data_IF_299157600246
#
_entry.id   IF_299157600246
#
_cell.length_a   1.000
_cell.length_b   1.000
_cell.length_c   1.000
_cell.angle_alpha   90.00
_cell.angle_beta   90.00
_cell.angle_gamma   90.00
#
_symmetry.space_group_name_H-M   'P 1'
#
loop_
_entity.id
_entity.type
_entity.pdbx_description
1 polymer ?
#
# COMPACT_ATOMS: atom_id res chain seq x y z
N UNK A 1 -6.97 3.11 19.15
CA UNK A 1 -7.23 2.69 17.87
C UNK A 1 -6.45 1.61 17.30
N UNK A 2 -7.36 0.39 17.15
CA UNK A 2 -6.30 -0.63 16.07
C UNK A 2 -7.09 -0.43 15.07
N UNK A 3 -5.55 -0.76 13.21
CA UNK A 3 -5.82 -0.89 12.26
C UNK A 3 -5.59 -2.08 11.51
N UNK A 4 -6.83 -3.15 11.59
CA UNK A 4 -6.21 -4.72 11.50
C UNK A 4 -5.90 -4.79 9.80
N UNK A 5 -6.45 -3.94 8.98
CA UNK A 5 -6.18 -4.23 7.63
C UNK A 5 -4.89 -3.64 7.14
N UNK A 6 -4.66 -2.09 7.22
CA UNK A 6 -3.24 -1.89 7.76
C UNK A 6 -2.17 -2.38 8.71
N UNK A 7 -2.16 -2.96 9.73
CA UNK A 7 -1.29 -3.74 10.38
C UNK A 7 -1.14 -5.17 9.71
N UNK A 8 -2.13 -5.88 8.59
CA UNK A 8 -2.12 -7.48 7.97
C UNK A 8 -1.37 -6.50 6.91
N UNK A 9 -1.95 -5.66 6.00
CA UNK A 9 -1.24 -5.46 4.64
C UNK A 9 0.38 -5.46 5.38
N UNK A 10 0.53 -4.18 6.11
CA UNK A 10 2.17 -3.42 6.43
C UNK A 10 3.10 -4.86 7.17
N UNK A 11 2.76 -5.68 7.55
CA UNK A 11 2.82 -7.14 8.13
C UNK A 11 3.59 -7.84 6.87
N UNK A 12 2.83 -8.18 6.72
CA UNK A 12 2.78 -9.08 4.69
C UNK A 12 3.53 -8.52 3.70
N UNK A 13 3.76 -7.00 3.30
CA UNK A 13 4.29 -6.54 2.71
C UNK A 13 5.81 -6.27 3.04
N UNK A 14 6.22 -6.32 4.32
CA UNK A 14 7.33 -6.74 4.92
C UNK A 14 8.14 -7.55 4.66
N UNK A 15 7.60 -9.08 4.79
CA UNK A 15 7.73 -10.31 4.91
C UNK A 15 8.13 -10.59 3.17
N UNK A 16 7.19 -9.88 2.39
CA UNK A 16 7.41 -9.40 0.86
C UNK A 16 8.35 -8.63 0.64
N UNK A 17 8.82 -7.84 1.06
CA UNK A 17 10.04 -6.92 1.06
C UNK A 17 10.99 -7.94 1.18
N UNK A 18 11.05 -8.62 2.01
CA UNK A 18 12.29 -9.08 2.77
C UNK A 18 12.65 -10.20 1.33
N UNK A 19 11.85 -11.55 1.45
CA UNK A 19 11.58 -12.16 0.41
C UNK A 19 12.67 -11.48 -0.91
N UNK A 20 11.74 -10.65 -1.58
CA UNK A 20 12.49 -9.56 -3.09
C UNK A 20 13.99 -9.55 -2.59
N UNK A 21 14.09 -8.88 -1.45
CA UNK A 21 15.38 -8.55 -1.20
C UNK A 21 16.58 -10.15 -0.98
N UNK A 22 15.88 -10.95 -0.25
CA UNK A 22 16.96 -12.04 -0.36
C UNK A 22 16.88 -12.78 -2.09
N UNK A 23 15.70 -12.69 -2.76
CA UNK A 23 16.30 -13.44 -3.81
C UNK A 23 16.95 -12.37 -5.19
N UNK A 24 17.11 -11.17 -4.66
CA UNK A 24 18.33 -10.48 -5.37
C UNK A 24 19.63 -10.81 -4.94
N UNK A 25 19.72 -10.81 -3.82
CA UNK A 25 20.96 -11.11 -2.73
C UNK A 25 21.23 -12.90 -3.86
N UNK A 26 20.39 -13.46 -3.77
CA UNK A 26 20.82 -15.23 -4.18
C UNK A 26 21.31 -14.78 -5.68
N UNK A 27 21.07 -14.24 -6.68
CA UNK A 27 20.78 -13.95 -7.71
C UNK A 27 22.45 -13.49 -8.16
N UNK A 28 22.10 -12.18 -7.28
CA UNK A 28 23.78 -11.89 -7.28
C UNK A 28 25.15 -12.81 -6.84
N UNK A 29 24.91 -13.51 -6.10
CA UNK A 29 25.77 -14.30 -5.43
C UNK A 29 26.38 -15.90 -6.60
N UNK A 30 24.92 -16.19 -7.11
CA UNK A 30 24.48 -16.67 -8.39
C UNK A 30 25.46 -16.65 -9.73
N UNK A 31 24.89 -15.33 -10.01
CA UNK A 31 25.76 -15.01 -11.53
C UNK A 31 26.91 -13.86 -10.79
N UNK A 32 27.46 -13.97 -9.40
CA UNK A 32 28.63 -13.54 -9.12
C UNK A 32 28.98 -11.49 -9.25
N UNK A 33 27.93 -11.37 -9.18
CA UNK A 33 27.58 -9.73 -9.67
C UNK A 33 27.67 -8.70 -8.12
N UNK A 34 28.77 -8.53 -7.50
CA UNK A 34 28.56 -7.83 -5.78
C UNK A 34 28.09 -6.59 -6.11
N UNK A 35 28.31 -5.45 -6.99
CA UNK A 35 27.71 -4.32 -7.22
C UNK A 35 27.26 -4.02 -8.50
N UNK A 36 26.28 -3.48 -8.50
CA UNK A 36 25.59 -2.98 -9.70
C UNK A 36 25.05 -4.30 -10.22
N UNK A 37 24.42 -4.19 -11.50
CA UNK A 37 23.55 -5.18 -11.74
C UNK A 37 24.58 -5.95 -13.22
N UNK A 38 26.01 -5.42 -13.58
CA UNK A 38 26.60 -6.06 -14.32
C UNK A 38 26.67 -6.32 -15.44
N UNK A 39 25.24 -5.80 -16.00
CA UNK A 39 24.55 -6.33 -17.50
C UNK A 39 24.35 -7.41 -17.16
N UNK A 40 24.23 -7.87 -16.02
CA UNK A 40 23.23 -9.58 -16.39
C UNK A 40 21.88 -9.32 -15.99
N UNK A 41 21.11 -9.76 -16.84
CA UNK A 41 19.50 -9.70 -17.29
C UNK A 41 18.69 -10.36 -15.97
N UNK A 42 19.47 -11.36 -15.71
CA UNK A 42 18.56 -12.10 -14.60
C UNK A 42 18.66 -11.13 -13.10
N UNK A 43 19.75 -10.48 -12.82
CA UNK A 43 20.20 -9.77 -11.32
C UNK A 43 19.19 -8.20 -12.23
N UNK A 44 18.85 -7.80 -13.47
CA UNK A 44 18.33 -6.50 -13.39
C UNK A 44 16.60 -6.72 -13.64
N UNK A 45 16.16 -8.36 -13.98
CA UNK A 45 15.00 -8.54 -13.56
C UNK A 45 14.36 -8.59 -11.89
N UNK A 46 15.44 -8.93 -11.76
CA UNK A 46 15.24 -9.34 -9.86
C UNK A 46 15.07 -8.42 -8.84
N UNK A 47 16.13 -7.11 -9.32
CA UNK A 47 16.36 -5.65 -8.94
C UNK A 47 15.03 -5.05 -9.31
N UNK A 48 15.08 -5.15 -10.33
CA UNK A 48 13.48 -4.28 -10.86
C UNK A 48 12.12 -4.53 -10.32
N UNK A 49 12.21 -6.14 -10.14
CA UNK A 49 10.90 -6.38 -9.57
C UNK A 49 10.97 -5.88 -7.99
N UNK A 50 11.75 -5.68 -6.81
CA UNK A 50 12.26 -5.33 -5.79
C UNK A 50 11.90 -3.99 -5.91
N UNK A 51 12.28 -3.04 -6.87
CA UNK A 51 12.51 -1.69 -6.72
C UNK A 51 11.19 -1.18 -6.92
N UNK A 52 10.37 -1.76 -8.24
CA UNK A 52 8.78 -1.74 -8.14
C UNK A 52 8.44 -2.08 -7.15
N UNK A 53 7.95 -2.77 -6.19
CA UNK A 53 7.82 -3.25 -4.95
C UNK A 53 7.84 -2.05 -3.88
N UNK A 54 9.28 -1.62 -3.71
CA UNK A 54 9.40 -0.47 -2.70
C UNK A 54 8.89 1.00 -3.36
N UNK A 55 9.03 0.90 -4.81
CA UNK A 55 8.12 2.55 -4.83
C UNK A 55 6.75 2.19 -5.06
N UNK A 56 5.92 1.44 -4.85
CA UNK A 56 4.58 1.78 -4.88
C UNK A 56 3.87 0.82 -3.60
N UNK A 57 4.44 0.11 -2.77
CA UNK A 57 4.28 -0.41 -1.35
C UNK A 57 3.33 1.00 -0.59
N UNK A 58 4.72 1.66 -0.40
CA UNK A 58 4.58 2.86 0.42
C UNK A 58 2.90 3.70 0.40
N UNK A 59 2.83 3.66 -0.89
CA UNK A 59 1.51 4.67 -1.00
C UNK A 59 0.36 4.32 -0.73
N UNK A 60 0.30 2.45 -1.23
CA UNK A 60 -1.03 2.00 -0.56
C UNK A 60 -1.34 1.32 0.58
N UNK A 61 0.12 1.38 1.54
CA UNK A 61 0.00 1.23 2.77
C UNK A 61 -0.77 2.48 3.48
N UNK A 62 -0.35 3.80 2.72
CA UNK A 62 -0.72 4.90 3.65
C UNK A 62 -2.20 4.86 3.24
N UNK A 63 -2.55 5.19 1.88
CA UNK A 63 -3.65 5.24 1.74
C UNK A 63 -4.60 4.48 1.96
N UNK A 64 -4.65 2.69 2.49
CA UNK A 64 -4.98 1.79 3.53
C UNK A 64 -5.35 2.57 4.28
N UNK A 65 -4.25 3.03 5.29
CA UNK A 65 -4.21 3.36 6.72
C UNK A 65 -5.18 4.52 6.91
N UNK A 66 -4.91 5.36 5.65
CA UNK A 66 -5.69 6.61 6.00
C UNK A 66 -6.92 6.20 5.76
N UNK A 67 -7.45 5.63 4.43
CA UNK A 67 -9.11 4.87 4.23
C UNK A 67 -9.09 4.15 5.70
N UNK A 68 -9.09 3.77 5.96
CA UNK A 68 -9.11 2.50 7.33
C UNK A 68 -9.29 3.53 8.93
N UNK A 69 -8.53 4.35 8.93
CA UNK A 69 -8.54 5.28 10.17
C UNK A 69 -9.70 6.40 9.56
N UNK A 70 -10.28 6.69 8.63
CA UNK A 70 -11.22 7.60 8.17
C UNK A 70 -12.69 6.96 8.66
N UNK A 71 -12.67 6.03 7.83
CA UNK A 71 -13.92 5.30 7.43
C UNK A 71 -14.41 3.92 8.45
N UNK A 72 -13.31 3.28 9.27
CA UNK A 72 -12.72 2.11 10.09
C UNK A 72 -12.45 0.69 9.32
N UNK A 73 -12.64 -0.72 9.44
CA UNK A 73 -12.27 -1.61 9.18
C UNK A 73 -13.55 -1.83 8.32
N UNK A 74 -13.48 -2.54 6.76
CA UNK A 74 -14.69 -2.74 5.87
C UNK A 74 -13.93 -3.76 5.71
N UNK A 75 -14.97 -4.64 5.05
CA UNK A 75 -14.70 -6.22 4.27
C UNK A 75 -14.18 -5.44 2.59
N UNK A 76 -14.27 -4.71 2.28
CA UNK A 76 -14.18 -4.43 0.68
C UNK A 76 -12.78 -4.08 0.44
N UNK A 77 -11.99 -2.82 1.63
CA UNK A 77 -10.71 -2.38 2.02
C UNK A 77 -9.30 -4.05 2.48
N UNK A 78 -10.39 -5.49 3.17
CA UNK A 78 -9.45 -6.23 3.18
C UNK A 78 -9.46 -6.97 2.00
N UNK A 79 -10.70 -7.14 1.03
CA UNK A 79 -10.17 -7.29 -0.58
C UNK A 79 -9.36 -6.76 -1.24
N UNK A 80 -9.97 -5.52 -1.28
CA UNK A 80 -8.52 -4.34 -1.94
C UNK A 80 -6.89 -4.81 -1.85
N UNK A 81 -6.54 -4.33 -0.52
CA UNK A 81 -5.69 -4.85 0.01
C UNK A 81 -4.81 -6.50 0.13
N UNK A 82 -5.97 -7.12 0.44
CA UNK A 82 -5.51 -8.62 -0.23
C UNK A 82 -5.29 -9.05 -1.84
N UNK A 83 -5.90 -8.28 -2.41
CA UNK A 83 -5.63 -8.67 -3.59
C UNK A 83 -4.82 -7.25 -4.83
N UNK A 84 -4.08 -6.59 -3.94
CA UNK A 84 -3.21 -5.97 -3.67
C UNK A 84 -1.81 -6.90 -3.43
N UNK A 85 -1.48 -7.78 -2.70
CA UNK A 85 -0.57 -8.30 -1.77
C UNK A 85 -0.35 -9.31 -3.46
N UNK A 86 -1.28 -10.06 -3.90
CA UNK A 86 -1.50 -11.38 -4.74
C UNK A 86 -0.64 -10.49 -6.27
N UNK A 87 -1.23 -9.65 -6.54
CA UNK A 87 -0.44 -8.75 -7.14
C UNK A 87 0.87 -8.19 -7.56
N UNK A 88 0.83 -8.18 -6.05
CA UNK A 88 2.89 -7.86 -6.35
C UNK A 88 3.21 -9.37 -6.28
N UNK A 89 3.09 -10.31 -5.66
CA UNK A 89 3.42 -11.52 -6.06
C UNK A 89 3.37 -12.09 -7.32
N UNK A 90 2.25 -11.83 -7.90
CA UNK A 90 2.30 -12.20 -9.67
C UNK A 90 3.31 -11.45 -10.36
N UNK A 91 3.46 -10.32 -10.27
CA UNK A 91 4.44 -9.31 -10.62
C UNK A 91 5.47 -9.96 -10.33
N UNK A 92 6.26 -10.45 -9.14
CA UNK A 92 7.37 -10.95 -9.15
C UNK A 92 7.90 -12.35 -9.54
N UNK A 93 6.86 -13.52 -9.87
CA UNK A 93 7.23 -13.73 -10.79
C UNK A 93 7.01 -13.78 -11.94
N UNK A 94 6.10 -13.01 -12.43
CA UNK A 94 6.31 -12.20 -13.88
C UNK A 94 7.42 -11.77 -14.40
N UNK A 95 7.82 -10.95 -13.23
CA UNK A 95 9.69 -10.88 -13.65
C UNK A 95 10.36 -12.00 -13.95
N UNK A 96 9.88 -12.93 -13.40
CA UNK A 96 11.37 -14.14 -13.39
C UNK A 96 11.00 -15.12 -14.84
N UNK A 97 9.85 -14.08 -16.19
CA UNK A 97 9.84 -15.28 -16.86
C UNK A 97 7.92 -15.13 -17.46
N UNK A 98 7.14 -15.12 -16.62
CA UNK A 98 5.73 -15.51 -16.59
C UNK A 98 5.06 -14.11 -16.77
N UNK A 99 5.19 -13.31 -18.29
CA UNK A 99 4.34 -12.45 -18.90
C UNK A 99 3.29 -11.85 -18.31
N UNK A 100 2.41 -13.23 -18.33
CA UNK A 100 0.93 -12.64 -17.56
C UNK A 100 1.35 -12.09 -16.13
N UNK A 101 1.49 -13.06 -15.61
CA UNK A 101 1.87 -12.43 -13.89
C UNK A 101 2.55 -11.13 -13.71
N UNK A 102 3.46 -10.81 -14.47
CA UNK A 102 3.80 -9.06 -14.86
C UNK A 102 3.06 -8.24 -15.38
N UNK A 103 2.16 -8.59 -15.89
CA UNK A 103 0.85 -7.71 -16.89
C UNK A 103 -0.29 -7.74 -15.67
N UNK A 104 -0.46 -8.49 -15.26
CA UNK A 104 -1.68 -8.74 -13.58
C UNK A 104 -1.29 -8.26 -13.44
N UNK A 105 -0.28 -8.45 -12.06
CA UNK A 105 0.02 -7.68 -10.81
C UNK A 105 0.74 -5.85 -11.18
N UNK A 106 0.93 -5.65 -12.39
CA UNK A 106 1.19 -4.20 -13.16
C UNK A 106 -0.24 -3.38 -12.92
N UNK A 107 -1.39 -4.39 -13.44
CA UNK A 107 -3.15 -3.71 -13.64
C UNK A 107 -3.37 -3.76 -12.31
N UNK A 108 -3.17 -4.65 -11.54
CA UNK A 108 -4.01 -4.59 -10.03
C UNK A 108 -3.43 -3.33 -9.58
N UNK A 109 -2.08 -3.00 -9.62
CA UNK A 109 -1.07 -2.05 -8.74
C UNK A 109 -1.81 -0.80 -9.16
N UNK A 110 -1.75 -0.79 -10.35
CA UNK A 110 -2.07 0.59 -11.01
C UNK A 110 -3.65 1.18 -10.92
N UNK A 111 -4.57 0.60 -10.68
CA UNK A 111 -6.22 -0.01 -10.29
C UNK A 111 -5.99 0.53 -8.84
N UNK A 112 -5.34 -0.36 -8.33
CA UNK A 112 -5.40 -0.22 -6.42
C UNK A 112 -5.17 1.50 -6.43
N UNK A 113 -3.99 1.78 -6.96
CA UNK A 113 -3.51 2.90 -6.67
C UNK A 113 -4.46 4.22 -6.87
N UNK A 114 -5.24 4.04 -8.20
CA UNK A 114 -6.43 4.92 -8.71
C UNK A 114 -6.92 4.86 -7.89
N UNK A 115 -8.05 4.16 -7.45
CA UNK A 115 -8.92 3.77 -6.69
C UNK A 115 -9.05 4.07 -5.20
N UNK A 116 -7.93 4.04 -4.59
CA UNK A 116 -7.83 3.65 -3.46
C UNK A 116 -7.41 5.64 -3.25
N UNK A 117 -6.48 5.75 -4.25
CA UNK A 117 -6.52 7.64 -4.29
C UNK A 117 -7.57 8.07 -4.65
N UNK A 118 -7.96 8.09 -5.53
CA UNK A 118 -9.58 8.70 -5.96
C UNK A 118 -10.64 8.56 -4.79
N UNK A 119 -10.58 7.45 -4.18
CA UNK A 119 -11.53 7.48 -2.92
C UNK A 119 -11.12 8.09 -1.59
N UNK A 120 -9.86 8.14 -1.26
CA UNK A 120 -9.46 9.03 -0.31
C UNK A 120 -9.34 10.92 -0.15
N UNK A 121 -9.58 11.02 -1.74
CA UNK A 121 -9.60 11.76 -1.79
C UNK A 121 -11.15 12.83 -1.89
N UNK A 122 -12.05 11.60 -2.66
CA UNK A 122 -13.64 12.11 -2.24
C UNK A 122 -13.39 11.77 -0.57
N UNK A 123 -13.29 11.13 -0.21
CA UNK A 123 -13.44 11.25 1.44
C UNK A 123 -12.97 12.70 2.07
N UNK A 124 -12.18 13.11 1.46
CA UNK A 124 -11.22 14.66 2.04
C UNK A 124 -12.84 15.68 1.88
N UNK A 125 -13.10 15.58 0.65
CA UNK A 125 -13.89 16.55 -0.11
C UNK A 125 -15.32 16.78 0.91
N UNK A 126 -15.87 15.24 1.11
CA UNK A 126 -17.17 15.27 1.79
C UNK A 126 -17.47 14.91 3.52
N UNK A 127 -15.83 15.06 3.65
CA UNK A 127 -15.92 15.35 5.90
C UNK A 127 -16.09 16.80 6.00
N UNK A 128 -15.44 17.38 4.97
CA UNK A 128 -15.56 19.23 5.39
C UNK A 128 -16.90 19.59 5.36
N UNK A 129 -17.91 18.99 5.27
CA UNK A 129 -19.66 19.28 6.10
C UNK A 129 -19.98 19.07 7.52
N UNK A 130 -18.91 18.27 7.95
CA UNK A 130 -19.95 17.94 9.45
C UNK A 130 -18.99 18.96 10.57
N UNK A 131 -18.03 19.53 10.13
CA UNK A 131 -17.08 20.39 11.09
C UNK A 131 -17.45 22.02 11.61
N UNK A 132 -19.25 22.61 10.44
CA UNK A 132 -19.41 23.70 10.96
C UNK A 132 -20.36 23.99 12.24
N UNK A 133 -21.00 22.84 12.74
CA UNK A 133 -22.03 22.66 13.65
C UNK A 133 -21.57 22.59 14.81
N UNK A 134 -20.35 23.13 15.56
CA UNK A 134 -20.48 23.53 16.76
C UNK A 134 -20.93 25.08 17.06
N UNK A 135 -22.04 24.81 17.19
CA UNK A 135 -22.86 25.79 17.58
C UNK A 135 -22.20 26.26 19.04
N UNK A 136 -22.34 27.64 19.20
CA UNK A 136 -21.53 27.94 20.49
C UNK A 136 -22.48 28.29 21.67
N UNK A 137 -23.80 27.29 21.77
CA UNK A 137 -24.59 27.35 22.87
C UNK A 137 -25.34 27.15 23.81
N UNK A 138 -23.99 26.47 24.44
CA UNK A 138 -24.14 26.04 25.78
C UNK A 138 -22.92 26.49 27.24
N UNK A 139 -22.50 27.98 26.74
CA UNK A 139 -21.92 28.30 28.25
C UNK A 139 -22.48 29.23 28.61
N UNK A 140 -23.74 29.68 28.34
CA UNK A 140 -24.30 31.12 28.82
C UNK A 140 -25.10 30.49 30.43
N UNK A 141 -25.17 29.95 30.66
CA UNK A 141 -26.38 29.68 31.51
C UNK A 141 -25.51 28.92 32.82
N UNK A 142 -25.30 29.35 33.74
CA UNK A 142 -24.79 29.61 35.42
C UNK A 142 -23.98 30.44 35.85
N UNK A 143 -24.39 31.77 35.82
CA UNK A 143 -24.25 32.29 37.01
C UNK A 143 -25.22 32.85 37.79
N UNK A 144 -25.39 31.80 38.95
CA UNK A 144 -26.48 32.18 40.08
C UNK A 144 -25.87 33.54 40.81
N UNK A 145 -26.81 34.79 40.66
CA UNK A 145 -26.67 36.15 41.60
C UNK A 145 -27.39 35.59 42.68
N UNK A 146 -25.98 36.13 43.46
CA UNK A 146 -26.03 35.87 45.12
C UNK A 146 -25.28 37.16 45.86
#
# INVERSE_FOLDING_TARGET
MILPITLTAAGAAALINLWLAIRVGQVRTKEKVMIGDGGNENVIRRMRAHANFTEFTPFILILIGAIELATGTSTWLWAVSSLYLVGRLLHAFGMDGFMPGRMIGTIITMLSLVGLGGYAIYLAHTSDGIDTEITPSAVTESIPEG
#
